data_IF_018235291851
#
_entry.id   IF_018235291851
#
_cell.length_a   1.000
_cell.length_b   1.000
_cell.length_c   1.000
_cell.angle_alpha   90.00
_cell.angle_beta   90.00
_cell.angle_gamma   90.00
#
_symmetry.space_group_name_H-M   'P 1'
#
loop_
_entity.id
_entity.type
_entity.pdbx_description
1 polymer ?
#
# COMPACT_ATOMS: atom_id res chain seq x y z
N UNK A 1 -26.57 15.71 28.19
CA UNK A 1 -25.64 14.97 26.81
C UNK A 1 -25.05 16.52 26.76
N UNK A 2 -23.93 16.12 26.72
CA UNK A 2 -22.69 16.80 26.49
C UNK A 2 -22.36 16.72 24.76
N UNK A 3 -22.01 17.87 24.08
CA UNK A 3 -21.73 17.49 22.99
C UNK A 3 -20.37 16.73 23.29
N UNK A 4 -20.23 16.03 22.18
CA UNK A 4 -18.88 14.95 21.98
C UNK A 4 -17.01 16.20 21.94
N UNK A 5 -16.41 16.05 22.30
CA UNK A 5 -15.26 16.96 22.09
C UNK A 5 -14.37 16.42 20.99
N UNK A 6 -14.89 15.09 20.51
CA UNK A 6 -14.45 14.40 19.44
C UNK A 6 -15.07 15.04 18.05
N UNK A 7 -16.15 15.72 18.21
CA UNK A 7 -17.44 16.40 17.52
C UNK A 7 -16.71 17.70 16.79
N UNK A 8 -16.15 18.77 18.13
CA UNK A 8 -15.85 19.98 17.58
C UNK A 8 -13.98 19.59 16.52
N UNK A 9 -13.49 18.86 17.24
CA UNK A 9 -12.10 17.97 16.69
C UNK A 9 -12.65 18.46 15.18
N UNK A 10 -13.01 17.64 14.80
CA UNK A 10 -13.55 16.53 12.97
C UNK A 10 -14.44 18.34 12.38
N UNK A 11 -15.25 18.48 13.04
CA UNK A 11 -15.89 19.85 12.23
C UNK A 11 -15.36 21.64 12.48
N UNK A 12 -14.22 21.50 13.36
CA UNK A 12 -13.51 22.90 13.03
C UNK A 12 -12.67 23.20 12.41
N UNK A 13 -13.39 24.13 11.14
CA UNK A 13 -12.09 24.66 9.75
C UNK A 13 -10.63 24.69 10.12
N UNK A 14 -10.63 25.31 11.22
CA UNK A 14 -9.07 25.71 11.64
C UNK A 14 -8.23 24.57 11.99
N UNK A 15 -8.56 23.09 12.09
CA UNK A 15 -8.01 22.36 12.69
C UNK A 15 -7.84 21.08 11.50
N UNK A 16 -8.34 21.32 10.04
CA UNK A 16 -8.40 20.36 9.27
C UNK A 16 -6.98 21.26 8.48
N UNK A 17 -6.70 18.97 7.64
CA UNK A 17 -5.40 19.78 6.56
C UNK A 17 -5.55 20.30 6.20
N UNK A 18 -4.33 21.14 5.71
CA UNK A 18 -4.41 22.46 4.64
C UNK A 18 -4.14 21.42 3.52
N UNK A 19 -4.81 21.09 2.67
CA UNK A 19 -4.56 20.38 0.89
C UNK A 19 -3.54 20.59 0.38
N UNK A 20 -2.98 22.04 0.66
CA UNK A 20 -1.83 22.36 0.12
C UNK A 20 -0.83 22.43 0.59
N UNK A 21 -0.08 21.89 1.71
CA UNK A 21 0.43 21.57 2.51
C UNK A 21 0.93 20.00 2.84
N UNK A 22 -0.41 19.46 2.37
CA UNK A 22 -0.19 18.26 3.56
C UNK A 22 -0.77 16.81 1.76
N UNK A 23 -1.16 17.74 0.59
CA UNK A 23 -1.53 17.01 -0.04
C UNK A 23 -1.12 15.50 -0.60
N UNK A 24 0.39 15.51 -1.11
CA UNK A 24 0.72 14.03 -1.16
C UNK A 24 1.06 13.49 0.00
N UNK A 25 0.76 14.05 1.36
CA UNK A 25 0.72 12.76 2.11
C UNK A 25 -0.83 11.87 2.33
N UNK A 26 -2.07 12.86 1.97
CA UNK A 26 -3.21 12.40 2.51
C UNK A 26 -3.72 11.62 0.66
N UNK A 27 -2.70 11.21 -0.17
CA UNK A 27 -2.81 10.73 -1.06
C UNK A 27 -2.69 9.29 -0.92
N UNK A 28 -3.35 7.62 -1.26
CA UNK A 28 -3.14 7.07 -0.62
C UNK A 28 -3.01 6.37 -1.79
N UNK A 29 -3.53 6.68 -3.03
CA UNK A 29 -3.48 6.05 -4.26
C UNK A 29 -3.94 6.72 -5.32
N UNK A 30 -3.53 6.56 -6.83
CA UNK A 30 -3.65 6.91 -7.91
C UNK A 30 -4.78 6.22 -9.21
N UNK A 31 -5.98 6.38 -9.35
CA UNK A 31 -6.84 5.11 -10.59
C UNK A 31 -7.13 6.32 -11.48
N UNK A 32 -6.91 5.61 -12.76
CA UNK A 32 -7.17 5.89 -14.12
C UNK A 32 -7.15 5.12 -14.91
N UNK A 33 -8.32 4.85 -15.93
CA UNK A 33 -8.52 3.65 -17.00
C UNK A 33 -8.56 2.74 -15.99
N UNK A 34 -9.42 2.38 -14.97
CA UNK A 34 -9.98 1.15 -14.33
C UNK A 34 -8.67 0.48 -13.43
N UNK A 35 -7.90 1.12 -13.52
CA UNK A 35 -6.26 0.69 -12.59
C UNK A 35 -6.21 1.58 -11.33
N UNK A 36 -5.71 1.00 -10.40
CA UNK A 36 -4.89 1.72 -8.97
C UNK A 36 -3.81 1.33 -8.95
N UNK A 37 -2.88 2.12 -9.28
CA UNK A 37 -1.28 2.21 -9.39
C UNK A 37 -0.55 1.44 -8.45
N UNK A 38 -0.43 1.84 -7.01
CA UNK A 38 -0.14 1.38 -5.84
C UNK A 38 -0.77 0.38 -5.79
N UNK A 39 -1.95 0.10 -5.55
CA UNK A 39 -2.95 -1.17 -4.77
C UNK A 39 -2.68 -2.92 -5.99
N UNK A 40 -2.19 -2.20 -7.26
CA UNK A 40 -1.56 -3.23 -8.54
C UNK A 40 -0.61 -3.72 -7.98
N UNK A 41 0.33 -2.22 -7.44
CA UNK A 41 2.29 -2.90 -7.33
C UNK A 41 1.68 -3.74 -5.70
N UNK A 42 0.96 -3.41 -4.80
CA UNK A 42 1.37 -3.53 -3.49
C UNK A 42 0.84 -5.16 -3.91
N UNK A 43 0.12 -5.44 -4.68
CA UNK A 43 -0.79 -7.12 -5.01
C UNK A 43 -0.06 -7.59 -5.87
N UNK A 44 0.58 -7.02 -6.39
CA UNK A 44 1.70 -7.82 -7.12
C UNK A 44 1.83 -9.61 -6.76
N UNK A 45 2.91 -9.61 -5.95
CA UNK A 45 3.58 -11.35 -4.97
C UNK A 45 2.92 -11.04 -4.28
N UNK A 46 1.98 -10.93 -3.46
CA UNK A 46 1.22 -10.88 -2.20
C UNK A 46 1.04 -12.04 -1.23
N UNK A 47 1.23 -13.32 -1.81
CA UNK A 47 1.21 -14.46 -1.60
C UNK A 47 2.79 -15.14 -1.47
N UNK A 48 3.50 -14.16 -1.78
CA UNK A 48 5.31 -14.57 -1.67
C UNK A 48 5.10 -14.15 -0.13
N UNK A 49 6.05 -15.20 0.64
CA UNK A 49 6.40 -14.44 1.73
C UNK A 49 8.02 -14.76 2.12
N UNK A 50 9.00 -13.84 1.79
CA UNK A 50 10.24 -13.91 1.77
C UNK A 50 10.78 -14.35 3.32
N UNK A 51 10.74 -13.34 4.19
CA UNK A 51 10.55 -14.51 5.40
C UNK A 51 11.04 -15.58 5.73
N UNK A 52 9.69 -16.87 5.43
CA UNK A 52 9.80 -18.06 5.24
C UNK A 52 11.47 -18.46 5.13
N UNK A 53 11.59 -18.48 3.83
CA UNK A 53 13.00 -18.59 2.91
C UNK A 53 14.16 -17.96 3.28
N UNK A 54 13.94 -17.03 4.33
CA UNK A 54 15.23 -16.29 5.03
C UNK A 54 16.86 -17.24 5.20
N UNK A 55 16.60 -18.20 5.84
CA UNK A 55 17.28 -19.37 6.22
C UNK A 55 17.93 -19.70 4.75
N UNK A 56 17.24 -19.56 3.62
CA UNK A 56 17.93 -20.78 2.33
C UNK A 56 19.09 -19.94 2.01
N UNK A 57 20.14 -20.29 1.28
CA UNK A 57 21.20 -20.35 0.85
C UNK A 57 20.94 -19.53 -0.40
N UNK A 58 21.42 -18.54 -0.73
CA UNK A 58 21.45 -17.74 -1.66
C UNK A 58 20.83 -18.19 -3.04
N UNK A 59 21.67 -18.91 -3.73
CA UNK A 59 20.81 -19.37 -4.83
C UNK A 59 19.45 -19.80 -4.75
N UNK A 60 19.24 -20.56 -3.88
CA UNK A 60 17.36 -20.77 -3.44
C UNK A 60 16.73 -19.99 -3.17
N UNK A 61 17.59 -18.52 -2.88
CA UNK A 61 16.07 -17.23 -2.90
C UNK A 61 16.23 -16.59 -3.96
N UNK A 62 16.42 -16.92 -4.83
CA UNK A 62 16.27 -16.21 -6.22
C UNK A 62 15.43 -17.08 -7.29
N UNK A 63 14.40 -16.33 -7.81
CA UNK A 63 13.61 -16.85 -8.92
C UNK A 63 13.65 -16.38 -10.21
N UNK A 64 13.89 -17.21 -11.47
CA UNK A 64 13.96 -16.69 -12.69
C UNK A 64 12.71 -17.04 -13.02
N UNK A 65 11.93 -16.32 -14.06
CA UNK A 65 10.80 -16.64 -14.72
C UNK A 65 10.94 -17.39 -15.44
N UNK A 66 11.74 -18.36 -16.13
CA UNK A 66 12.00 -19.57 -16.64
C UNK A 66 11.50 -20.68 -15.70
N UNK A 67 11.82 -20.73 -14.39
CA UNK A 67 11.63 -21.77 -13.23
C UNK A 67 10.06 -21.46 -13.30
N UNK A 68 8.79 -20.63 -13.35
CA UNK A 68 7.74 -20.41 -13.29
C UNK A 68 6.62 -20.94 -14.07
N UNK A 69 7.52 -21.19 -15.45
CA UNK A 69 6.81 -21.67 -16.51
C UNK A 69 7.25 -23.25 -16.63
N UNK A 70 6.23 -23.91 -16.47
CA UNK A 70 5.71 -25.16 -16.71
C UNK A 70 6.17 -26.02 -18.12
N UNK A 71 5.61 -25.23 -19.05
CA UNK A 71 6.39 -25.78 -20.45
C UNK A 71 7.94 -25.57 -20.60
N UNK A 72 8.42 -26.70 -21.29
CA UNK A 72 9.88 -26.97 -21.22
C UNK A 72 9.58 -26.88 -22.52
#
# INVERSE_FOLDING_TARGET
HGRDPALYAALCPHLRPRLRDEFGALLLDVGFLGRWWLLEEALRDCDVNEEEFGHLPEPLRRLDPRDLRSER
#
